data_IF_431944975515
#
_entry.id   IF_431944975515
#
_cell.length_a   1.000
_cell.length_b   1.000
_cell.length_c   1.000
_cell.angle_alpha   90.00
_cell.angle_beta   90.00
_cell.angle_gamma   90.00
#
_symmetry.space_group_name_H-M   'P 1'
#
loop_
_entity.id
_entity.type
_entity.pdbx_description
1 polymer ?
#
# COMPACT_ATOMS: atom_id res chain seq x y z
N UNK A 1 11.54 -34.81 -2.79
CA UNK A 1 10.41 -33.45 -2.01
C UNK A 1 9.61 -33.14 -3.26
N UNK A 2 8.39 -34.05 -3.77
CA UNK A 2 7.66 -33.20 -5.16
C UNK A 2 7.37 -31.61 -4.87
N UNK A 3 7.66 -30.99 -5.53
CA UNK A 3 7.56 -29.85 -6.01
C UNK A 3 6.16 -29.84 -6.43
N UNK A 4 4.94 -29.53 -5.98
CA UNK A 4 2.95 -29.39 -6.10
C UNK A 4 3.15 -28.81 -7.52
N UNK A 5 2.96 -29.16 -8.78
CA UNK A 5 2.96 -27.96 -9.37
C UNK A 5 1.88 -27.37 -8.93
N UNK A 6 2.22 -25.66 -8.63
CA UNK A 6 1.43 -25.12 -8.48
C UNK A 6 -0.16 -24.56 -9.34
N UNK A 7 0.25 -24.45 -10.70
CA UNK A 7 -0.68 -24.42 -11.79
C UNK A 7 -1.83 -25.36 -11.80
N UNK A 8 -1.25 -27.07 -11.05
CA UNK A 8 -2.08 -27.87 -11.06
C UNK A 8 -2.92 -27.84 -10.55
N UNK A 9 -2.85 -27.28 -9.37
CA UNK A 9 -3.47 -27.02 -8.19
C UNK A 9 -4.25 -26.27 -8.08
N UNK A 10 -4.35 -24.96 -8.49
CA UNK A 10 -5.28 -23.77 -8.88
C UNK A 10 -6.13 -23.88 -9.77
N UNK A 11 -5.64 -25.16 -11.40
CA UNK A 11 -6.53 -25.46 -11.87
C UNK A 11 -7.67 -26.28 -11.00
N UNK A 12 -6.93 -27.39 -10.30
CA UNK A 12 -7.53 -28.58 -10.24
C UNK A 12 -9.01 -27.60 -8.40
N UNK A 13 -8.64 -26.48 -8.08
CA UNK A 13 -9.37 -25.70 -7.24
C UNK A 13 -10.38 -25.16 -8.23
N UNK A 14 -9.84 -24.51 -9.39
CA UNK A 14 -11.21 -23.80 -10.13
C UNK A 14 -11.87 -25.02 -11.04
N UNK A 15 -11.61 -26.28 -10.78
CA UNK A 15 -12.27 -27.38 -11.93
C UNK A 15 -13.42 -27.62 -10.56
N UNK A 16 -12.69 -27.60 -9.07
CA UNK A 16 -13.76 -28.44 -8.25
C UNK A 16 -14.39 -27.03 -7.92
N UNK A 17 -14.56 -25.87 -8.30
CA UNK A 17 -15.25 -24.59 -7.84
C UNK A 17 -15.52 -24.94 -5.89
N UNK A 18 -13.65 -24.68 -5.71
CA UNK A 18 -13.46 -25.12 -3.87
C UNK A 18 -13.75 -23.28 -3.56
N UNK A 19 -14.53 -22.78 -2.52
CA UNK A 19 -14.84 -21.81 -1.74
C UNK A 19 -13.37 -20.95 -1.99
N UNK A 20 -13.20 -20.07 -1.27
CA UNK A 20 -11.76 -19.44 -0.74
C UNK A 20 -11.17 -19.73 0.04
N UNK A 21 -12.42 -20.34 1.17
CA UNK A 21 -11.80 -21.13 2.06
C UNK A 21 -11.41 -22.43 2.07
N UNK A 22 -11.98 -23.51 1.65
CA UNK A 22 -12.02 -24.65 0.97
C UNK A 22 -10.21 -24.58 0.61
N UNK A 23 -10.33 -23.64 -0.58
CA UNK A 23 -8.83 -23.60 -1.11
C UNK A 23 -7.53 -22.74 -0.15
N UNK A 24 -7.81 -22.02 0.57
CA UNK A 24 -6.77 -21.83 1.13
C UNK A 24 -6.35 -22.99 2.20
N UNK A 25 -7.49 -23.34 2.16
CA UNK A 25 -6.64 -25.07 3.42
C UNK A 25 -5.79 -25.74 2.47
N UNK A 26 -6.72 -26.19 1.38
CA UNK A 26 -5.97 -27.24 0.14
C UNK A 26 -4.88 -27.24 0.25
N UNK A 27 -4.73 -25.59 -0.16
CA UNK A 27 -3.15 -24.70 -1.04
C UNK A 27 -2.42 -25.06 0.04
N UNK A 28 -2.41 -24.39 1.11
CA UNK A 28 -1.89 -24.78 2.62
C UNK A 28 -1.08 -25.98 2.46
N UNK A 29 -1.92 -27.16 2.13
CA UNK A 29 -0.99 -29.04 2.58
C UNK A 29 -0.01 -28.87 1.42
N UNK A 30 0.13 -28.21 0.41
CA UNK A 30 0.58 -28.04 -0.86
C UNK A 30 1.91 -27.16 -0.46
N UNK A 31 2.08 -26.67 0.65
CA UNK A 31 3.59 -26.22 1.23
C UNK A 31 4.17 -26.80 1.96
N UNK A 32 5.28 -26.94 2.19
CA UNK A 32 6.59 -26.90 2.87
C UNK A 32 6.64 -26.30 3.92
N UNK A 33 6.78 -27.19 5.18
CA UNK A 33 6.01 -26.42 6.81
C UNK A 33 7.21 -25.97 7.42
N UNK A 34 7.02 -24.32 7.14
CA UNK A 34 8.22 -23.60 7.39
C UNK A 34 8.99 -22.59 6.53
N UNK A 35 7.75 -22.59 5.22
CA UNK A 35 8.59 -22.13 3.96
C UNK A 35 7.86 -20.44 3.60
N UNK A 36 8.07 -19.64 3.57
CA UNK A 36 6.99 -18.56 3.07
C UNK A 36 6.24 -18.77 1.72
N UNK A 37 5.47 -18.46 1.69
CA UNK A 37 4.38 -18.31 0.21
C UNK A 37 4.87 -17.39 -0.68
N UNK A 38 5.75 -16.72 -0.53
CA UNK A 38 6.51 -15.78 -1.64
C UNK A 38 7.69 -16.58 -2.59
N UNK A 39 7.93 -17.47 -2.01
CA UNK A 39 8.97 -18.35 -2.21
C UNK A 39 8.33 -19.26 -3.76
N UNK A 40 7.00 -19.60 -3.74
CA UNK A 40 6.81 -20.39 -4.67
C UNK A 40 5.87 -18.89 -5.95
N UNK A 41 6.32 -17.76 -5.89
CA UNK A 41 5.68 -17.23 -6.88
C UNK A 41 4.09 -16.95 -6.83
N UNK A 42 3.12 -17.38 -5.87
CA UNK A 42 1.91 -17.50 -5.49
C UNK A 42 0.94 -16.53 -6.57
N UNK A 43 1.13 -15.27 -6.06
CA UNK A 43 0.69 -13.96 -6.79
C UNK A 43 1.14 -14.62 -8.33
N UNK A 44 1.72 -14.53 -8.38
CA UNK A 44 1.92 -14.32 -10.06
C UNK A 44 1.54 -15.71 -10.84
N UNK A 45 1.57 -17.34 -9.98
CA UNK A 45 0.97 -18.22 -10.52
C UNK A 45 -0.68 -17.76 -10.64
N UNK A 46 -1.15 -17.11 -9.65
CA UNK A 46 -2.90 -16.94 -9.41
C UNK A 46 -2.82 -15.79 -10.73
N UNK A 47 -2.35 -15.03 -10.52
CA UNK A 47 -2.41 -13.51 -11.65
C UNK A 47 -2.52 -14.67 -13.10
N UNK A 48 -1.45 -15.08 -13.71
CA UNK A 48 -1.18 -16.09 -14.79
C UNK A 48 -2.34 -16.49 -15.15
N UNK A 49 -3.16 -17.05 -13.98
CA UNK A 49 -4.07 -18.52 -14.48
C UNK A 49 -5.43 -17.22 -14.38
N UNK A 50 -5.59 -16.64 -13.82
CA UNK A 50 -6.38 -15.51 -13.63
C UNK A 50 -7.45 -14.90 -15.17
N UNK A 51 -5.64 -13.97 -15.68
CA UNK A 51 -5.69 -13.58 -17.33
C UNK A 51 -5.53 -14.16 -18.57
N UNK A 52 -5.86 -15.58 -18.36
CA UNK A 52 -5.97 -16.08 -20.05
C UNK A 52 -7.40 -16.10 -20.39
N UNK A 53 -7.94 -15.92 -20.19
CA UNK A 53 -9.47 -15.26 -20.81
C UNK A 53 -9.71 -13.54 -21.42
N UNK A 54 -10.39 -13.96 -22.58
CA UNK A 54 -10.32 -12.20 -22.52
C UNK A 54 -11.21 -11.50 -21.27
N UNK A 55 -11.41 -12.04 -20.43
CA UNK A 55 -11.53 -11.48 -19.23
C UNK A 55 -11.58 -12.26 -17.84
N UNK A 56 -11.07 -11.61 -16.78
CA UNK A 56 -10.66 -12.32 -16.09
C UNK A 56 -11.41 -12.93 -15.19
N UNK A 57 -10.81 -14.64 -14.56
CA UNK A 57 -11.80 -15.34 -14.25
C UNK A 57 -11.93 -15.22 -12.57
N UNK A 58 -13.29 -14.55 -12.54
CA UNK A 58 -13.37 -14.29 -10.84
C UNK A 58 -13.43 -15.38 -10.11
N UNK A 59 -13.88 -16.46 -10.15
CA UNK A 59 -13.17 -17.28 -8.76
C UNK A 59 -11.46 -17.47 -8.39
N UNK A 60 -10.54 -17.08 -9.58
CA UNK A 60 -9.09 -17.48 -9.87
C UNK A 60 -8.67 -16.36 -8.72
N UNK A 61 -9.93 -14.76 -9.08
CA UNK A 61 -9.55 -13.46 -8.65
C UNK A 61 -10.02 -13.52 -7.19
N UNK A 62 -10.86 -14.31 -6.74
CA UNK A 62 -11.26 -14.56 -5.52
C UNK A 62 -10.13 -15.40 -5.25
N UNK A 63 -9.15 -16.41 -5.11
CA UNK A 63 -8.40 -16.40 -3.99
C UNK A 63 -7.19 -15.55 -3.95
N UNK A 64 -7.13 -14.70 -5.14
CA UNK A 64 -5.99 -13.96 -4.97
C UNK A 64 -6.02 -13.08 -4.07
N UNK A 65 -7.50 -12.04 -3.95
CA UNK A 65 -7.98 -11.38 -3.14
C UNK A 65 -7.86 -11.63 -1.97
N UNK A 66 -8.05 -12.81 -1.57
CA UNK A 66 -8.29 -13.48 -0.39
C UNK A 66 -6.66 -13.91 -0.16
N UNK A 67 -5.97 -14.15 -0.63
CA UNK A 67 -4.78 -14.18 -0.48
C UNK A 67 -3.57 -13.06 0.26
N UNK A 68 -4.21 -11.92 -0.78
CA UNK A 68 -3.84 -10.58 -0.24
C UNK A 68 -4.66 -10.19 1.35
N UNK A 69 -5.44 -10.39 1.40
CA UNK A 69 -6.55 -9.89 2.37
C UNK A 69 -6.00 -10.82 3.79
N UNK A 70 -5.86 -12.08 3.48
CA UNK A 70 -5.09 -13.01 4.97
C UNK A 70 -3.91 -13.14 4.63
N UNK A 71 -2.65 -12.26 3.89
CA UNK A 71 -1.45 -11.68 3.55
C UNK A 71 -0.42 -13.24 3.65
N UNK A 72 -1.52 -13.88 2.83
CA UNK A 72 -0.55 -15.07 2.14
C UNK A 72 0.34 -14.44 1.28
N UNK A 73 0.57 -13.52 0.65
CA UNK A 73 1.39 -13.24 -0.39
C UNK A 73 1.86 -11.51 -0.06
N UNK A 74 2.54 -11.30 0.03
CA UNK A 74 3.36 -10.05 0.39
C UNK A 74 2.93 -9.00 -0.89
N UNK A 75 2.68 -7.78 -0.51
CA UNK A 75 2.16 -7.05 -1.65
C UNK A 75 3.07 -6.28 -2.28
N UNK A 76 4.54 -6.84 -2.30
CA UNK A 76 5.44 -7.17 -3.10
C UNK A 76 5.48 -7.78 -4.39
N UNK A 77 5.48 -9.08 -3.89
CA UNK A 77 4.92 -10.16 -5.02
C UNK A 77 4.14 -9.65 -5.92
N UNK A 78 2.72 -9.33 -5.29
CA UNK A 78 1.27 -8.76 -6.17
C UNK A 78 2.08 -7.56 -7.23
N UNK A 79 2.69 -6.60 -6.57
CA UNK A 79 3.03 -5.38 -7.28
C UNK A 79 3.57 -6.17 -8.83
N UNK A 80 4.59 -6.81 -8.28
CA UNK A 80 5.83 -7.23 -9.37
C UNK A 80 4.66 -8.40 -10.42
N UNK A 81 3.61 -8.92 -9.74
CA UNK A 81 2.92 -10.04 -10.63
C UNK A 81 1.94 -8.56 -11.97
N UNK A 82 1.51 -7.80 -11.27
CA UNK A 82 0.60 -6.64 -12.11
C UNK A 82 1.70 -5.94 -12.81
N UNK A 83 2.75 -5.73 -12.49
CA UNK A 83 3.69 -5.40 -13.72
C UNK A 83 3.99 -6.05 -14.91
N UNK A 84 4.11 -7.27 -14.56
CA UNK A 84 4.23 -8.19 -15.76
C UNK A 84 3.15 -8.57 -16.56
N UNK A 85 2.34 -7.95 -16.60
CA UNK A 85 0.96 -7.87 -17.25
C UNK A 85 1.11 -6.84 -18.76
N UNK A 86 1.51 -7.21 -19.83
CA UNK A 86 2.02 -6.37 -21.24
C UNK A 86 0.73 -6.00 -21.61
N UNK A 87 -0.75 -6.64 -21.77
CA UNK A 87 -1.65 -6.51 -23.13
C UNK A 87 -2.70 -5.61 -22.30
N UNK A 88 -2.46 -4.63 -22.69
CA UNK A 88 -3.25 -3.38 -22.38
C UNK A 88 -4.72 -2.83 -23.42
N UNK A 89 -4.74 -4.25 -24.48
CA UNK A 89 -5.94 -4.29 -25.18
C UNK A 89 -7.31 -4.78 -24.36
N UNK A 90 -7.15 -5.36 -23.52
CA UNK A 90 -7.64 -6.20 -22.55
C UNK A 90 -8.22 -5.51 -21.26
N UNK A 91 -9.44 -4.30 -21.82
CA UNK A 91 -9.49 -3.53 -20.59
C UNK A 91 -9.90 -3.92 -19.33
N UNK A 92 -10.74 -5.20 -19.03
CA UNK A 92 -11.29 -5.58 -18.30
C UNK A 92 -10.34 -6.21 -17.44
N UNK A 93 -8.96 -6.86 -18.36
CA UNK A 93 -8.29 -7.56 -17.01
C UNK A 93 -7.25 -6.15 -16.32
N UNK A 94 -6.93 -5.02 -17.27
CA UNK A 94 -6.64 -4.05 -16.66
C UNK A 94 -7.06 -3.28 -15.31
N UNK A 95 -8.87 -3.45 -15.86
CA UNK A 95 -9.63 -2.77 -14.30
C UNK A 95 -9.49 -4.02 -12.99
N UNK A 96 -9.72 -4.80 -13.40
CA UNK A 96 -9.20 -5.74 -12.22
C UNK A 96 -8.27 -6.10 -11.72
N UNK A 97 -6.89 -5.45 -12.01
CA UNK A 97 -5.12 -5.34 -11.59
C UNK A 97 -5.71 -4.01 -10.93
N UNK A 98 -6.07 -2.68 -11.27
CA UNK A 98 -6.21 -1.78 -11.06
C UNK A 98 -6.74 -1.99 -9.14
N UNK A 99 -8.14 -2.66 -9.65
CA UNK A 99 -8.99 -2.57 -8.30
C UNK A 99 -8.47 -3.87 -7.00
N UNK A 100 -7.48 -4.63 -7.50
CA UNK A 100 -6.53 -5.44 -6.68
C UNK A 100 -5.83 -4.34 -6.15
N UNK A 101 -4.89 -3.49 -6.80
CA UNK A 101 -3.73 -1.85 -6.00
C UNK A 101 -4.82 -1.96 -5.18
N UNK A 102 -5.88 -1.12 -5.14
CA UNK A 102 -6.59 -0.20 -4.79
C UNK A 102 -6.66 -1.21 -3.18
N UNK A 103 -6.71 -2.14 -3.21
CA UNK A 103 -7.25 -3.21 -1.61
C UNK A 103 -6.10 -3.04 -1.00
N UNK A 104 -4.81 -2.14 -1.15
CA UNK A 104 -3.26 -2.39 -0.34
C UNK A 104 -2.71 -1.20 -0.67
N UNK A 105 -2.78 -0.33 -1.74
CA UNK A 105 -1.68 0.81 -1.94
C UNK A 105 -1.70 2.02 -0.69
N UNK A 106 -3.26 1.57 -0.16
CA UNK A 106 -2.61 2.85 1.36
C UNK A 106 -1.70 2.16 2.43
N UNK A 107 -1.58 0.77 2.21
CA UNK A 107 -1.01 0.12 3.56
C UNK A 107 0.57 -0.08 3.25
N UNK A 108 0.87 0.13 1.89
CA UNK A 108 2.55 -0.43 2.00
C UNK A 108 3.16 0.27 2.52
N UNK A 109 4.10 -0.69 3.32
CA UNK A 109 5.23 0.01 3.79
C UNK A 109 6.24 -0.79 4.44
N UNK A 110 7.65 -0.37 5.16
CA UNK A 110 9.01 -1.07 4.87
C UNK A 110 8.94 -1.33 6.58
N UNK A 111 8.42 -2.42 7.18
CA UNK A 111 8.81 -2.89 8.28
C UNK A 111 9.13 -3.82 8.90
N UNK A 112 9.64 -4.60 7.39
CA UNK A 112 10.66 -6.15 7.38
C UNK A 112 12.11 -5.83 7.11
N UNK A 113 12.65 -6.74 6.81
CA UNK A 113 14.26 -6.96 6.77
C UNK A 113 14.31 -6.11 5.33
N UNK A 114 15.67 -5.73 5.00
CA UNK A 114 16.01 -4.67 4.11
C UNK A 114 15.64 -5.30 2.36
N UNK A 115 15.94 -6.51 2.32
CA UNK A 115 15.72 -7.69 1.11
C UNK A 115 14.54 -7.25 0.60
N UNK A 116 13.53 -7.39 1.73
CA UNK A 116 12.22 -7.64 1.41
C UNK A 116 11.64 -6.19 0.92
N UNK A 117 12.14 -5.08 1.76
CA UNK A 117 11.95 -3.60 1.51
C UNK A 117 12.07 -3.06 0.53
N UNK A 118 13.71 -3.50 0.34
CA UNK A 118 14.04 -3.17 -1.53
C UNK A 118 13.22 -4.03 -2.89
N UNK A 119 12.88 -5.14 -2.44
CA UNK A 119 12.10 -5.66 -3.48
C UNK A 119 10.70 -4.94 -3.14
N UNK A 120 10.01 -4.62 -2.48
CA UNK A 120 8.67 -3.52 -2.49
C UNK A 120 9.24 -2.42 -2.82
N UNK A 121 10.30 -1.70 -3.02
CA UNK A 121 10.80 -0.78 -3.78
C UNK A 121 11.03 -0.85 -5.57
N UNK A 122 11.45 -1.86 -5.86
CA UNK A 122 11.32 -2.51 -7.00
C UNK A 122 10.26 -2.65 -7.77
N UNK A 123 9.30 -3.32 -6.67
CA UNK A 123 7.94 -3.73 -7.57
C UNK A 123 7.07 -2.64 -7.61
N UNK A 124 7.32 -1.79 -6.69
CA UNK A 124 6.20 -0.27 -6.75
C UNK A 124 7.44 0.34 -7.70
N UNK A 125 8.52 0.47 -7.94
CA UNK A 125 9.13 1.40 -9.06
C UNK A 125 8.56 0.62 -10.61
N UNK A 126 8.46 -0.75 -10.72
CA UNK A 126 7.52 -1.70 -12.06
C UNK A 126 6.43 -1.40 -11.67
N UNK A 127 5.54 -1.12 -10.81
CA UNK A 127 3.82 -0.81 -11.15
C UNK A 127 3.82 0.73 -11.66
N UNK A 128 4.75 1.75 -11.16
CA UNK A 128 5.01 2.77 -11.86
C UNK A 128 5.22 2.84 -13.22
N UNK A 129 6.19 1.95 -13.47
CA UNK A 129 6.06 2.31 -15.28
C UNK A 129 5.40 1.38 -15.88
N UNK A 130 4.61 0.36 -15.40
CA UNK A 130 3.55 -0.48 -15.99
C UNK A 130 1.85 0.52 -16.34
N UNK A 131 1.81 1.33 -15.19
CA UNK A 131 0.99 2.43 -15.12
C UNK A 131 1.26 3.63 -15.86
N UNK A 132 2.68 4.22 -16.11
CA UNK A 132 2.81 5.26 -17.40
C UNK A 132 3.13 3.99 -18.88
N UNK A 133 2.88 3.32 -18.74
CA UNK A 133 3.23 2.06 -20.12
C UNK A 133 1.48 2.26 -20.80
N UNK A 134 0.87 1.63 -19.85
CA UNK A 134 -0.66 1.85 -20.18
C UNK A 134 -1.47 3.68 -19.95
N UNK A 135 -0.98 4.36 -19.63
CA UNK A 135 -1.29 5.66 -20.24
C UNK A 135 -1.05 6.08 -21.43
N UNK A 136 0.16 5.54 -21.96
CA UNK A 136 0.61 6.07 -22.93
C UNK A 136 0.37 5.02 -24.18
N UNK A 137 -0.12 3.96 -23.85
CA UNK A 137 -0.96 2.50 -25.01
C UNK A 137 -2.21 3.24 -25.15
N UNK A 138 -2.87 3.56 -24.09
CA UNK A 138 -4.26 4.04 -24.61
C UNK A 138 -4.37 5.79 -24.80
N UNK A 139 -3.49 6.27 -24.53
CA UNK A 139 -3.36 7.67 -25.29
C UNK A 139 -2.89 7.47 -27.48
N UNK A 140 -1.58 6.58 -27.29
CA UNK A 140 -1.48 6.26 -28.88
C UNK A 140 -3.16 5.91 -29.40
N UNK A 141 -3.95 4.99 -28.91
CA UNK A 141 -4.66 3.99 -29.08
C UNK A 141 -5.98 5.70 -29.60
N UNK A 142 -5.98 6.59 -28.46
CA UNK A 142 -7.21 7.54 -28.63
C UNK A 142 -6.66 7.99 -29.89
N UNK A 143 -5.30 8.28 -30.13
CA UNK A 143 -5.30 9.23 -31.44
C UNK A 143 -5.33 8.51 -32.51
N UNK A 144 -4.95 7.21 -32.82
CA UNK A 144 -5.10 6.65 -33.93
C UNK A 144 -6.72 6.12 -34.66
N UNK A 145 -7.51 5.71 -33.62
CA UNK A 145 -9.01 5.62 -33.72
C UNK A 145 -9.63 6.57 -33.77
N UNK A 146 -9.23 7.55 -32.87
CA UNK A 146 -10.08 9.00 -32.44
C UNK A 146 -10.71 8.15 -30.61
N UNK A 147 -11.80 9.62 -30.56
CA UNK A 147 -11.97 9.23 -29.19
C UNK A 147 -13.26 8.07 -28.95
N UNK A 148 -12.99 7.62 -27.69
CA UNK A 148 -13.69 6.32 -26.92
C UNK A 148 -13.69 6.55 -25.84
N UNK A 149 -15.14 6.85 -25.42
CA UNK A 149 -15.61 6.99 -23.77
C UNK A 149 -15.02 5.67 -23.28
N UNK A 150 -14.64 4.19 -23.88
CA UNK A 150 -14.10 3.14 -22.89
C UNK A 150 -12.58 3.48 -22.91
N UNK A 151 -11.92 4.05 -23.73
CA UNK A 151 -10.67 4.23 -23.76
C UNK A 151 -10.29 5.36 -22.88
N UNK A 152 -11.12 6.53 -22.55
CA UNK A 152 -11.04 7.55 -22.24
C UNK A 152 -10.97 7.33 -20.21
N UNK A 153 -11.74 6.35 -20.18
CA UNK A 153 -12.12 5.86 -18.85
C UNK A 153 -11.09 4.97 -18.26
N UNK A 154 -10.29 3.98 -19.14
CA UNK A 154 -9.14 3.40 -18.30
C UNK A 154 -8.23 3.86 -18.87
N UNK A 155 -7.94 5.13 -19.53
CA UNK A 155 -6.59 6.04 -19.68
C UNK A 155 -7.05 6.72 -18.03
N UNK A 156 -8.01 7.49 -17.71
CA UNK A 156 -8.37 8.45 -16.45
C UNK A 156 -8.19 6.99 -15.16
N UNK A 157 -8.52 6.06 -15.15
CA UNK A 157 -8.42 5.12 -14.57
C UNK A 157 -6.94 4.55 -14.24
N UNK A 158 -5.90 4.56 -14.93
CA UNK A 158 -4.72 4.13 -14.71
C UNK A 158 -3.87 6.05 -14.49
N UNK A 159 -4.41 7.17 -14.57
CA UNK A 159 -4.06 8.13 -14.28
C UNK A 159 -4.35 8.24 -12.64
N UNK A 160 -5.29 7.96 -12.42
CA UNK A 160 -5.88 8.20 -10.69
C UNK A 160 -5.21 7.62 -10.01
N UNK A 161 -4.64 6.15 -10.51
CA UNK A 161 -3.95 5.56 -9.11
C UNK A 161 -2.55 5.90 -9.58
N UNK A 162 -2.12 5.95 -10.78
CA UNK A 162 -0.39 6.87 -10.56
C UNK A 162 -0.66 7.80 -9.89
N UNK A 163 -1.19 8.67 -10.04
CA UNK A 163 -1.50 10.32 -9.07
C UNK A 163 -1.52 9.79 -7.59
N UNK A 164 -2.51 8.78 -7.02
CA UNK A 164 -2.52 8.53 -5.91
C UNK A 164 -1.24 8.32 -5.09
N UNK A 165 -0.34 7.05 -5.88
CA UNK A 165 0.67 6.64 -5.60
C UNK A 165 1.46 7.34 -5.40
N UNK A 166 1.96 8.15 -6.29
CA UNK A 166 3.03 9.47 -6.45
C UNK A 166 2.56 10.39 -5.42
N UNK A 167 1.33 10.86 -5.05
CA UNK A 167 0.68 12.08 -4.04
C UNK A 167 1.74 11.56 -2.95
N UNK A 168 1.93 10.73 -2.65
CA UNK A 168 2.38 10.02 -0.93
C UNK A 168 3.87 10.23 -1.14
N UNK A 169 4.42 11.04 -0.17
CA UNK A 169 5.53 11.32 -0.12
C UNK A 169 6.50 9.73 0.81
N UNK A 170 5.85 9.32 1.00
CA UNK A 170 6.13 7.93 1.76
C UNK A 170 6.36 6.66 0.33
N UNK A 171 5.72 6.89 -0.69
CA UNK A 171 5.76 6.05 -1.97
C UNK A 171 6.92 6.66 -2.62
N UNK A 172 6.80 8.01 -2.86
CA UNK A 172 7.98 8.50 -3.66
C UNK A 172 9.17 8.15 -3.20
N UNK A 173 9.53 8.41 -1.61
CA UNK A 173 10.56 7.99 -1.07
C UNK A 173 11.05 6.29 -1.42
N UNK A 174 10.14 5.28 -1.42
CA UNK A 174 10.53 3.80 -1.45
C UNK A 174 10.93 3.91 -3.44
N UNK A 175 10.01 4.60 -4.69
CA UNK A 175 10.40 5.02 -5.19
C UNK A 175 12.09 5.00 -5.81
N UNK A 176 12.25 6.59 -5.15
CA UNK A 176 13.31 6.73 -4.51
C UNK A 176 14.56 5.83 -4.69
N UNK A 177 14.45 5.42 -3.49
CA UNK A 177 15.39 4.06 -3.20
C UNK A 177 15.69 2.87 -4.35
N UNK A 178 14.56 2.44 -4.87
CA UNK A 178 14.98 1.68 -6.25
C UNK A 178 15.20 2.26 -7.60
N UNK A 179 15.55 3.43 -7.75
CA UNK A 179 16.30 4.20 -8.52
C UNK A 179 17.92 4.43 -8.21
N UNK A 180 17.73 4.49 -6.31
CA UNK A 180 19.16 4.64 -6.27
C UNK A 180 19.97 2.82 -6.15
N UNK A 181 19.31 1.92 -6.09
CA UNK A 181 19.47 0.32 -6.16
C UNK A 181 19.68 0.27 -7.56
N UNK A 182 18.77 0.40 -8.39
CA UNK A 182 19.07 -0.19 -9.99
C UNK A 182 18.82 1.01 -11.05
N UNK A 183 19.85 1.50 -11.29
CA UNK A 183 20.05 2.95 -12.21
C UNK A 183 19.67 2.56 -13.59
N UNK A 184 19.64 1.24 -14.04
CA UNK A 184 18.97 0.59 -15.35
C UNK A 184 17.96 0.81 -15.22
N UNK A 185 17.53 0.25 -14.25
CA UNK A 185 15.92 0.47 -14.40
C UNK A 185 14.94 1.87 -14.55
N UNK A 186 15.56 2.58 -13.92
CA UNK A 186 15.17 4.24 -14.01
C UNK A 186 14.90 4.85 -15.59
N UNK A 187 16.22 4.36 -16.60
CA UNK A 187 15.73 4.77 -18.15
C UNK A 187 14.58 4.00 -18.54
N UNK A 188 14.24 3.05 -17.90
CA UNK A 188 12.97 2.38 -18.45
C UNK A 188 11.23 3.22 -18.17
N UNK A 189 12.08 4.37 -17.02
CA UNK A 189 10.74 5.11 -16.32
C UNK A 189 10.81 6.01 -17.37
N UNK A 190 12.22 6.89 -17.62
CA UNK A 190 12.39 8.27 -18.36
C UNK A 190 11.64 7.65 -19.88
N UNK A 191 12.26 6.30 -20.54
CA UNK A 191 11.37 5.99 -21.65
C UNK A 191 9.95 6.21 -21.70
N UNK A 192 9.29 5.48 -20.83
CA UNK A 192 7.67 5.28 -20.59
C UNK A 192 7.32 7.03 -20.14
N UNK A 193 7.61 7.79 -19.33
CA UNK A 193 7.48 9.16 -19.06
C UNK A 193 7.08 10.05 -20.85
N UNK A 194 8.53 9.60 -21.48
CA UNK A 194 8.84 10.60 -22.67
C UNK A 194 8.03 10.01 -23.87
N UNK A 195 7.39 8.66 -23.61
CA UNK A 195 6.19 8.22 -24.49
C UNK A 195 4.97 8.49 -24.40
N UNK A 196 4.61 9.00 -23.11
CA UNK A 196 3.73 9.19 -22.65
C UNK A 196 3.11 11.12 -22.88
N UNK A 197 4.58 11.86 -22.82
CA UNK A 197 4.85 13.00 -23.10
C UNK A 197 4.17 12.95 -24.75
N UNK A 198 5.25 12.51 -25.25
CA UNK A 198 4.85 12.29 -26.89
C UNK A 198 3.28 12.28 -27.05
N UNK A 199 2.60 11.18 -26.86
CA UNK A 199 1.34 10.56 -27.21
C UNK A 199 0.45 11.84 -26.69
N UNK A 200 0.75 12.56 -25.27
CA UNK A 200 0.13 13.69 -24.68
C UNK A 200 -0.08 15.01 -25.56
N UNK A 201 1.16 15.25 -26.34
CA UNK A 201 1.44 16.56 -26.60
C UNK A 201 0.52 16.71 -28.63
N UNK A 202 -0.37 15.34 -28.62
CA UNK A 202 -1.31 15.28 -29.99
C UNK A 202 -2.76 15.35 -29.51
N UNK A 203 -3.39 15.32 -28.45
CA UNK A 203 -4.27 15.44 -27.94
C UNK A 203 -4.95 16.19 -27.38
N UNK A 204 -4.51 17.03 -26.87
CA UNK A 204 -4.92 18.71 -26.21
C UNK A 204 -5.50 18.45 -25.11
N UNK A 205 -5.02 19.63 -24.39
CA UNK A 205 -5.14 20.93 -23.10
C UNK A 205 -5.41 20.30 -22.21
N UNK A 206 -5.94 19.11 -21.58
CA UNK A 206 -6.22 19.17 -19.72
C UNK A 206 -5.69 17.99 -19.71
N UNK A 207 -4.50 18.19 -19.08
CA UNK A 207 -3.82 17.40 -17.90
C UNK A 207 -2.45 17.87 -17.65
N UNK A 208 -2.10 18.63 -17.00
CA UNK A 208 -0.62 19.20 -16.40
C UNK A 208 -0.14 17.94 -15.40
N UNK A 209 -1.03 17.15 -15.27
CA UNK A 209 -0.84 15.99 -13.82
C UNK A 209 0.73 15.17 -14.44
N UNK A 210 0.67 14.40 -16.00
CA UNK A 210 1.67 13.82 -16.07
C UNK A 210 3.26 14.68 -16.11
N UNK A 211 3.06 16.40 -16.21
CA UNK A 211 4.44 17.01 -16.61
C UNK A 211 5.06 17.01 -15.14
N UNK A 212 4.13 16.95 -14.14
CA UNK A 212 4.46 17.00 -12.74
C UNK A 212 5.47 15.98 -12.13
N UNK A 213 4.74 15.13 -12.88
CA UNK A 213 5.91 13.55 -12.27
C UNK A 213 7.22 13.53 -12.97
N UNK A 214 7.94 14.17 -13.85
CA UNK A 214 8.72 14.61 -14.64
C UNK A 214 9.98 15.65 -13.62
N UNK A 215 9.44 16.45 -13.49
CA UNK A 215 10.52 16.61 -11.74
C UNK A 215 10.41 16.27 -10.43
N UNK A 216 9.43 15.95 -10.27
CA UNK A 216 9.11 15.19 -9.01
C UNK A 216 10.45 13.78 -9.27
N UNK A 217 11.28 13.11 -9.88
CA UNK A 217 11.98 12.33 -10.61
C UNK A 217 13.49 12.84 -10.43
N UNK A 218 13.47 13.63 -10.48
CA UNK A 218 14.82 14.70 -11.23
C UNK A 218 16.04 14.89 -9.42
N UNK A 219 15.54 15.07 -8.59
CA UNK A 219 16.03 15.03 -7.44
C UNK A 219 15.40 15.08 -5.95
N UNK A 220 16.37 14.34 -4.97
CA UNK A 220 15.42 14.78 -3.83
C UNK A 220 15.24 15.63 -2.84
N UNK A 221 15.64 17.07 -3.10
CA UNK A 221 15.25 18.17 -2.99
C UNK A 221 13.45 18.86 -3.23
N UNK A 222 13.31 18.37 -4.68
CA UNK A 222 12.43 18.65 -5.34
C UNK A 222 10.92 17.74 -4.73
N UNK A 223 11.67 16.30 -4.50
CA UNK A 223 10.73 15.19 -4.16
C UNK A 223 10.13 15.54 -2.83
N UNK A 224 11.26 16.26 -1.83
CA UNK A 224 10.40 16.28 -0.59
C UNK A 224 9.92 17.91 -0.39
N UNK A 225 10.11 18.63 -1.39
CA UNK A 225 9.50 20.16 -1.44
C UNK A 225 8.09 19.83 -2.17
N UNK A 226 7.92 19.13 -2.61
CA UNK A 226 6.02 19.21 -2.89
C UNK A 226 5.33 18.74 -1.69
N UNK A 227 4.95 19.63 -1.09
CA UNK A 227 3.91 20.08 0.18
C UNK A 227 3.23 18.51 -0.15
N UNK A 228 3.25 17.78 0.10
CA UNK A 228 1.62 17.01 0.36
C UNK A 228 0.52 18.04 1.12
N UNK A 229 -0.16 17.62 1.52
CA UNK A 229 -1.42 18.29 2.06
C UNK A 229 -1.14 17.35 2.81
N UNK A 230 -1.06 18.20 4.78
CA UNK A 230 -0.63 17.62 5.83
C UNK A 230 -1.33 16.20 6.02
N UNK A 231 -0.90 15.28 6.65
CA UNK A 231 -1.80 14.17 6.84
C UNK A 231 -2.11 14.44 7.93
N UNK A 232 -3.45 14.10 7.50
CA UNK A 232 -4.86 14.68 8.66
C UNK A 232 -4.19 13.71 10.31
N UNK A 233 -3.13 13.87 10.42
CA UNK A 233 -2.74 13.46 11.86
C UNK A 233 -2.64 14.74 12.61
N UNK A 234 -3.84 15.59 13.39
CA UNK A 234 -3.27 16.49 14.31
C UNK A 234 -3.20 15.03 15.45
N UNK A 235 -1.82 15.25 15.30
CA UNK A 235 -1.16 14.55 16.88
C UNK A 235 -1.52 15.75 18.15
N UNK A 236 -2.65 14.93 18.97
CA UNK A 236 -2.32 15.95 20.19
C UNK A 236 -1.26 15.39 21.53
N UNK A 237 0.44 16.36 20.75
CA UNK A 237 1.37 15.70 21.89
C UNK A 237 0.99 16.21 22.96
N UNK A 238 0.02 16.92 23.41
CA UNK A 238 -0.11 17.32 24.86
C UNK A 238 -0.37 16.46 25.97
N UNK A 239 -1.39 15.48 25.13
CA UNK A 239 -2.15 14.38 25.68
C UNK A 239 -1.34 13.21 26.05
N UNK A 240 -0.47 12.59 24.81
CA UNK A 240 0.80 12.32 25.27
C UNK A 240 2.16 12.31 26.16
N UNK A 241 2.12 13.87 26.16
CA UNK A 241 3.73 14.34 27.27
C UNK A 241 2.65 14.36 28.76
N UNK A 242 1.35 14.41 28.89
CA UNK A 242 0.99 14.60 30.57
C UNK A 242 1.07 13.02 30.35
N UNK A 243 0.39 12.05 29.52
CA UNK A 243 0.12 11.17 30.32
C UNK A 243 1.17 10.47 30.93
N UNK A 244 2.36 10.70 30.08
CA UNK A 244 4.21 10.27 30.03
C UNK A 244 4.77 10.38 31.40
N UNK A 245 3.83 12.22 31.28
CA UNK A 245 4.48 12.62 32.83
C UNK A 245 4.01 12.16 34.16
N UNK A 246 2.55 11.85 33.93
CA UNK A 246 1.88 11.42 35.00
C UNK A 246 2.28 9.76 35.37
N UNK A 247 2.26 9.30 34.22
CA UNK A 247 2.49 7.77 34.56
C UNK A 247 4.29 7.57 34.90
N UNK A 248 5.19 8.10 34.57
CA UNK A 248 6.31 8.58 35.35
C UNK A 248 6.65 8.94 36.80
N UNK A 249 5.87 10.20 37.03
CA UNK A 249 6.07 10.99 38.16
C UNK A 249 5.45 10.74 39.57
N UNK A 250 3.78 10.38 39.10
CA UNK A 250 2.62 10.05 40.01
C UNK A 250 2.08 8.76 39.47
N UNK A 251 3.05 7.67 39.74
CA UNK A 251 2.29 5.97 40.13
C UNK A 251 1.60 5.80 40.88
N UNK A 252 1.16 6.42 41.75
CA UNK A 252 0.19 5.87 43.38
C UNK A 252 -1.06 7.09 43.61
N UNK A 253 -0.55 8.06 42.27
CA UNK A 253 -1.56 9.17 42.15
C UNK A 253 -2.95 9.40 42.18
N UNK A 254 -3.68 9.77 42.81
CA UNK A 254 -5.33 9.67 42.63
C UNK A 254 -5.66 9.71 41.48
N UNK A 255 -6.93 9.08 40.72
CA UNK A 255 -6.83 9.46 39.13
C UNK A 255 -8.26 10.44 38.68
N UNK A 256 -8.67 10.89 39.66
CA UNK A 256 -9.58 12.42 39.78
C UNK A 256 -9.48 13.54 38.89
N UNK A 257 -7.67 13.94 39.70
CA UNK A 257 -6.70 15.22 39.05
C UNK A 257 -6.51 14.77 37.44
N UNK A 258 -5.88 13.80 37.44
CA UNK A 258 -5.58 13.36 35.84
C UNK A 258 -6.49 13.46 35.14
N UNK A 259 -7.66 12.89 35.43
CA UNK A 259 -9.37 13.11 34.53
C UNK A 259 -9.55 14.40 34.23
N UNK A 260 -9.41 15.45 35.45
CA UNK A 260 -9.61 16.94 35.40
C UNK A 260 -8.80 17.61 33.98
N UNK A 261 -7.48 17.11 34.81
CA UNK A 261 -6.50 17.90 33.32
C UNK A 261 -6.35 17.70 32.18
N UNK A 262 -6.65 16.60 31.82
CA UNK A 262 -7.02 15.68 30.26
C UNK A 262 -8.13 16.43 30.07
N UNK A 263 -9.55 16.22 30.30
CA UNK A 263 -10.24 17.04 30.13
C UNK A 263 -10.11 18.55 29.77
N UNK A 264 -9.02 19.36 30.18
CA UNK A 264 -8.73 20.40 30.36
C UNK A 264 -7.86 20.72 29.25
N UNK A 265 -7.30 19.83 28.72
CA UNK A 265 -6.74 19.87 27.69
C UNK A 265 -7.39 19.33 26.23
N UNK A 266 -7.81 18.90 26.54
CA UNK A 266 -9.47 18.07 26.01
C UNK A 266 -10.41 19.84 24.83
N UNK A 267 -10.44 20.38 26.17
CA UNK A 267 -11.15 21.58 25.66
C UNK A 267 -10.83 22.75 25.08
N UNK A 268 -9.11 23.07 25.95
CA UNK A 268 -8.40 23.93 25.23
C UNK A 268 -8.10 23.75 23.76
N UNK A 269 -7.41 22.47 23.09
CA UNK A 269 -7.21 22.14 22.14
C UNK A 269 -8.60 21.77 21.39
N UNK A 270 -9.46 21.72 21.53
CA UNK A 270 -11.06 21.20 20.69
C UNK A 270 -11.14 20.28 20.09
N UNK A 271 -10.49 19.03 21.43
CA UNK A 271 -9.96 17.77 20.63
C UNK A 271 -11.91 17.31 20.39
N UNK A 272 -12.12 16.35 19.36
CA UNK A 272 -12.69 15.50 19.52
C UNK A 272 -12.64 14.75 19.65
N UNK A 273 -13.96 14.27 20.95
CA UNK A 273 -13.91 12.73 21.71
C UNK A 273 -13.24 11.42 20.73
N UNK A 274 -13.43 10.96 19.99
CA UNK A 274 -13.18 9.86 19.43
C UNK A 274 -11.38 9.91 19.00
N UNK A 275 -10.78 10.93 18.97
CA UNK A 275 -10.01 11.20 18.66
C UNK A 275 -9.04 11.74 20.06
N UNK A 276 -9.87 12.30 20.94
CA UNK A 276 -8.87 12.19 22.39
C UNK A 276 -9.00 10.60 23.25
N UNK A 277 -9.75 9.81 22.41
CA UNK A 277 -9.45 9.02 23.36
C UNK A 277 -8.34 8.01 22.45
N UNK A 278 -8.33 7.37 21.47
CA UNK A 278 -7.68 7.29 20.65
C UNK A 278 -6.14 8.00 20.66
N UNK A 279 -6.02 9.06 21.54
CA UNK A 279 -4.65 9.82 21.65
C UNK A 279 -4.18 9.22 23.06
N UNK A 280 -5.23 9.12 23.75
CA UNK A 280 -4.70 8.46 25.08
C UNK A 280 -4.65 7.08 24.90
N UNK A 281 -5.03 5.93 24.25
CA UNK A 281 -4.69 5.19 24.02
C UNK A 281 -3.00 4.87 23.57
N UNK A 282 -3.11 5.31 22.42
CA UNK A 282 -1.61 5.75 21.46
C UNK A 282 -0.58 5.90 23.14
N UNK A 283 -0.82 7.04 23.58
CA UNK A 283 0.25 7.58 24.68
C UNK A 283 0.58 6.25 25.79
N UNK A 284 -0.69 5.62 25.89
CA UNK A 284 -0.61 4.19 26.95
C UNK A 284 0.12 3.08 25.96
N UNK A 285 -0.21 3.03 25.15
CA UNK A 285 0.76 1.94 24.23
C UNK A 285 2.13 2.06 24.15
N UNK A 286 2.50 3.17 23.53
CA UNK A 286 3.76 4.29 23.19
C UNK A 286 4.86 3.62 24.66
N UNK A 287 3.92 3.87 25.95
CA UNK A 287 4.77 3.90 26.91
C UNK A 287 4.97 2.41 27.45
N UNK A 288 3.95 1.19 27.02
CA UNK A 288 4.39 -0.17 27.22
C UNK A 288 5.68 -0.77 26.28
N UNK A 289 5.49 0.15 24.64
CA UNK A 289 6.45 -0.47 23.85
C UNK A 289 8.10 -0.09 24.06
N UNK A 290 7.55 1.38 24.68
CA UNK A 290 9.10 1.82 24.77
C UNK A 290 9.73 1.65 26.01
N UNK A 291 9.33 0.53 27.13
CA UNK A 291 9.74 0.19 28.45
C UNK A 291 10.62 -0.63 28.58
N UNK A 292 12.35 -0.92 27.68
CA UNK A 292 13.55 -1.35 27.81
C UNK A 292 12.87 -2.16 29.40
N UNK A 293 13.88 -3.67 29.19
CA UNK A 293 13.56 -4.63 30.72
C UNK A 293 14.25 -3.88 31.33
N UNK A 294 13.78 -4.06 32.72
CA UNK A 294 14.32 -2.87 33.86
C UNK A 294 13.57 -1.30 34.16
N UNK A 295 12.84 -0.80 33.54
CA UNK A 295 11.74 0.22 33.96
C UNK A 295 10.35 -0.12 33.69
N UNK A 296 10.14 -1.06 34.76
CA UNK A 296 9.04 -1.19 35.68
C UNK A 296 8.06 0.02 35.39
N UNK A 297 8.32 1.01 35.84
CA UNK A 297 7.68 2.63 35.41
C UNK A 297 6.93 2.70 34.52
N UNK A 298 7.51 2.76 33.41
CA UNK A 298 7.24 2.47 31.98
C UNK A 298 5.62 1.82 32.13
N UNK A 299 5.77 0.50 32.38
CA UNK A 299 4.21 -0.06 32.45
C UNK A 299 3.47 0.60 33.12
N UNK A 300 3.49 1.14 33.86
CA UNK A 300 2.55 1.90 34.18
C UNK A 300 1.85 2.83 33.84
N UNK A 301 2.52 3.19 32.98
CA UNK A 301 1.88 4.54 31.95
C UNK A 301 0.48 3.96 31.06
N UNK A 302 0.76 2.58 31.12
CA UNK A 302 0.10 2.14 29.94
C UNK A 302 -1.35 1.62 30.98
N UNK A 303 -1.25 1.53 32.32
CA UNK A 303 -2.50 1.07 33.09
C UNK A 303 -3.24 2.55 33.35
N UNK A 304 -2.81 3.90 33.15
CA UNK A 304 -3.50 5.43 32.77
C UNK A 304 -5.02 4.95 32.39
N UNK A 305 -5.32 4.24 30.82
CA UNK A 305 -6.31 4.50 30.31
C UNK A 305 -7.38 3.39 30.66
N UNK A 306 -6.94 2.55 31.70
CA UNK A 306 -7.39 1.51 33.09
C UNK A 306 -8.33 2.17 33.55
N UNK A 307 -7.65 3.75 34.34
CA UNK A 307 -7.60 4.01 35.42
C UNK A 307 -8.42 5.10 34.63
N UNK A 308 -8.47 5.87 34.00
CA UNK A 308 -9.72 6.98 33.33
C UNK A 308 -10.91 6.21 33.28
N UNK A 309 -10.88 4.78 32.69
CA UNK A 309 -12.59 3.75 32.62
C UNK A 309 -12.83 3.74 33.19
N UNK A 310 -12.48 3.61 34.96
CA UNK A 310 -13.74 3.70 36.02
C UNK A 310 -13.98 4.32 36.56
N UNK A 311 -13.85 5.30 36.33
CA UNK A 311 -14.89 6.82 36.59
C UNK A 311 -15.81 7.46 35.25
#
# INVERSE_FOLDING_TARGET
>A
MKVVNLKQAILQAWKERWSDYQWAINIKKNFPKGATWDYLNLAEALMEQAMIGPSPNPLILSYLKYAISSQMVSYSSVLTAISKFEDFSRELCVKSLLEIMDMFCHRLSCHGKAEECIGLCRALLGVVVWLLQGCAWYCERLRELGPSASMEASLRDCQDRLHSLIRSTKNRALVHIARLEEQGSWSNVEQAVLKVTDALSSVCSQFIFLVLIHPCFRSIPLLLSVQCDPPVHASFPSVHAFIMLEGTMNLTGETQPLVEQLMMIKRMQRIPAPLFVLEIWKACFTGLIESPEGTEELKWTAFTFLKVRSV
#
